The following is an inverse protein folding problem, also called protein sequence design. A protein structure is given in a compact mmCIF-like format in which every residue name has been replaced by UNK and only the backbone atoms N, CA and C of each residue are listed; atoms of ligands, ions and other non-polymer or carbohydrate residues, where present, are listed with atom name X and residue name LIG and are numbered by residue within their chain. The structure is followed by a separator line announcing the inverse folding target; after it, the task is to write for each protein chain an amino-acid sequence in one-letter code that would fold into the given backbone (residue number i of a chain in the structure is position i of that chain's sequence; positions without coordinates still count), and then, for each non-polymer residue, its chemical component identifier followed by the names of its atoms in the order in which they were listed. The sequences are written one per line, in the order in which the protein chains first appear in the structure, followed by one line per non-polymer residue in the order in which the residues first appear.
data_IF_365379589013
#
_entry.id   IF_365379589013
#
_cell.length_a   1.000
_cell.length_b   1.000
_cell.length_c   1.000
_cell.angle_alpha   90.00
_cell.angle_beta   90.00
_cell.angle_gamma   90.00
#
_symmetry.space_group_name_H-M   'P 1'
#
loop_
_entity.id
_entity.type
_entity.pdbx_description
1 polymer ?
#
# COMPACT_ATOMS: atom_id res chain seq x y z
N UNK A 1 -6.02 -8.49 8.28
CA UNK A 1 -6.83 -8.51 7.11
C UNK A 1 -5.74 -9.08 6.20
N UNK A 2 -6.65 -9.79 5.00
CA UNK A 2 -6.63 -10.36 4.53
C UNK A 2 -5.65 -10.01 3.23
N UNK A 3 -5.51 -8.71 3.20
CA UNK A 3 -4.36 -7.66 1.63
C UNK A 3 -3.32 -7.92 2.85
N UNK A 4 -3.02 -7.30 4.10
CA UNK A 4 -2.08 -6.99 4.24
C UNK A 4 -0.84 -8.36 4.61
N UNK A 5 -1.61 -9.54 4.78
CA UNK A 5 -1.18 -10.85 4.79
C UNK A 5 -0.60 -11.29 3.41
N UNK A 6 -1.10 -10.90 2.44
CA UNK A 6 -0.78 -11.30 1.24
C UNK A 6 0.63 -10.70 0.86
N UNK A 7 -0.10 -8.96 0.94
CA UNK A 7 1.68 -8.46 0.91
C UNK A 7 2.90 -8.94 1.38
N UNK A 8 2.91 -8.85 2.88
CA UNK A 8 3.77 -9.58 3.87
C UNK A 8 4.38 -10.85 2.88
N UNK A 9 3.68 -11.80 2.04
CA UNK A 9 4.15 -12.71 1.75
C UNK A 9 4.50 -12.50 0.94
N UNK A 10 4.25 -12.10 -0.39
CA UNK A 10 4.95 -11.24 -1.64
C UNK A 10 6.25 -11.06 -0.94
N UNK A 11 6.35 -9.67 -0.30
CA UNK A 11 7.34 -8.85 0.25
C UNK A 11 8.61 -9.86 0.76
N UNK A 12 7.97 -10.95 1.20
CA UNK A 12 9.03 -12.15 2.35
C UNK A 12 9.46 -13.00 1.00
N UNK A 13 8.26 -13.88 0.15
CA UNK A 13 9.27 -14.31 -1.15
C UNK A 13 10.48 -13.48 -2.03
N UNK A 14 9.77 -11.76 -2.32
CA UNK A 14 10.73 -11.16 -3.26
C UNK A 14 12.00 -10.88 -2.22
N UNK A 15 11.92 -11.20 -1.19
CA UNK A 15 13.56 -10.88 -0.38
C UNK A 15 14.05 -12.49 -0.41
N UNK A 16 13.88 -13.33 -0.33
CA UNK A 16 14.01 -14.70 -0.26
C UNK A 16 14.41 -14.57 -2.08
N UNK A 17 14.17 -14.18 -3.15
CA UNK A 17 14.46 -14.28 -4.06
C UNK A 17 15.32 -13.84 -4.96
N UNK A 18 15.77 -12.27 -4.16
CA UNK A 18 16.84 -11.21 -4.18
C UNK A 18 17.84 -11.65 -3.39
N UNK A 19 17.70 -12.42 -2.42
CA UNK A 19 19.09 -13.35 -1.53
C UNK A 19 19.35 -14.35 -2.40
N UNK A 20 18.64 -15.26 -2.98
CA UNK A 20 19.36 -16.55 -4.21
C UNK A 20 19.75 -15.45 -5.34
N UNK A 21 19.32 -14.42 -6.10
CA UNK A 21 19.76 -13.92 -7.01
C UNK A 21 20.99 -13.01 -6.56
N UNK A 22 21.85 -13.01 -5.28
CA UNK A 22 22.92 -12.06 -4.48
C UNK A 22 22.45 -10.25 -5.43
N UNK A 23 20.80 -9.78 -5.54
CA UNK A 23 20.75 -8.77 -5.87
C UNK A 23 20.47 -7.97 -4.63
N UNK A 24 21.79 -7.10 -4.03
CA UNK A 24 21.39 -6.06 -2.56
C UNK A 24 20.60 -4.93 -2.74
N UNK A 25 20.37 -4.76 -4.16
CA UNK A 25 19.45 -3.23 -3.91
C UNK A 25 18.43 -3.91 -3.86
N UNK A 26 17.85 -5.04 -4.75
CA UNK A 26 16.15 -5.14 -4.54
C UNK A 26 15.92 -5.70 -3.16
N UNK A 27 17.09 -6.69 -2.50
CA UNK A 27 16.88 -7.32 -0.77
C UNK A 27 16.52 -6.23 0.48
N UNK A 28 17.33 -5.06 -0.15
CA UNK A 28 17.13 -3.51 0.30
C UNK A 28 16.03 -2.63 0.34
N UNK A 29 15.33 -3.14 -0.87
CA UNK A 29 14.55 -2.29 -1.30
C UNK A 29 13.05 -3.08 -0.58
N UNK A 30 13.18 -4.42 -1.11
CA UNK A 30 11.84 -5.26 -0.02
C UNK A 30 11.98 -5.09 1.06
N UNK A 31 13.30 -5.11 2.05
CA UNK A 31 13.56 -4.65 3.14
C UNK A 31 12.53 -3.39 3.76
N UNK A 32 13.09 -2.68 3.18
CA UNK A 32 12.21 -1.32 2.81
C UNK A 32 10.32 -1.48 3.13
N UNK A 33 10.46 -1.95 2.06
CA UNK A 33 8.89 -2.26 1.86
C UNK A 33 8.00 -3.34 2.94
N UNK A 34 8.84 -4.03 4.04
CA UNK A 34 8.80 -4.79 4.76
C UNK A 34 8.50 -4.16 5.82
N UNK A 35 9.28 -2.66 6.04
CA UNK A 35 9.34 -2.32 6.94
C UNK A 35 7.90 -0.78 6.97
N UNK A 36 7.53 -0.65 5.80
CA UNK A 36 6.53 0.20 5.13
C UNK A 36 5.09 -0.84 5.75
N UNK A 37 5.13 -2.00 5.35
CA UNK A 37 3.77 -2.55 5.75
C UNK A 37 3.75 -2.93 7.39
N UNK A 38 5.01 -3.06 8.03
CA UNK A 38 4.65 -3.15 9.65
C UNK A 38 4.28 -1.90 9.93
N UNK A 39 4.68 -0.84 9.90
CA UNK A 39 4.84 0.64 10.43
C UNK A 39 3.02 0.86 9.90
N UNK A 40 2.79 0.69 8.38
CA UNK A 40 1.65 0.61 8.51
C UNK A 40 0.30 0.11 9.03
N UNK A 41 0.39 -1.17 9.47
CA UNK A 41 -0.25 -2.09 9.67
C UNK A 41 -2.10 -2.11 9.43
N UNK A 42 -2.43 -2.79 9.76
CA UNK A 42 -4.05 -3.10 9.23
C UNK A 42 -5.15 -1.97 8.83
N UNK A 43 -5.00 -0.94 9.14
CA UNK A 43 -5.74 0.36 9.19
C UNK A 43 -5.18 1.08 7.53
N UNK A 44 -3.83 0.52 7.63
CA UNK A 44 -3.37 1.58 6.04
C UNK A 44 -4.13 0.58 4.69
N UNK A 45 -4.52 -0.74 5.32
CA UNK A 45 -4.62 -1.70 3.85
C UNK A 45 -6.12 -1.80 3.84
N UNK A 46 -6.78 -0.86 4.49
CA UNK A 46 -8.20 -1.00 3.83
C UNK A 46 -8.85 0.03 2.88
N UNK A 47 -9.38 -0.41 2.04
CA UNK A 47 -9.99 0.48 1.01
C UNK A 47 -11.42 -0.04 1.15
N UNK A 48 -12.42 1.22 1.69
CA UNK A 48 -13.82 0.95 1.70
C UNK A 48 -14.07 0.49 0.04
N UNK A 49 -14.55 -1.02 0.12
CA UNK A 49 -14.48 -1.72 -1.00
C UNK A 49 -16.16 -1.76 -1.10
N UNK A 50 -16.87 -1.05 -2.36
CA UNK A 50 -18.05 -1.35 -2.43
C UNK A 50 -18.06 -2.46 -3.86
N UNK A 51 -18.93 -3.89 -3.75
CA UNK A 51 -19.03 -3.71 -4.88
C UNK A 51 -20.13 -3.88 -5.80
N UNK A 52 -19.96 -2.73 -7.05
CA UNK A 52 -20.82 -2.76 -8.19
C UNK A 52 -20.63 -3.58 -9.46
N UNK A 53 -21.83 -3.60 -10.35
CA UNK A 53 -21.62 -4.36 -11.20
C UNK A 53 -21.96 -3.17 -12.40
N UNK A 54 -20.63 -2.92 -13.31
CA UNK A 54 -20.25 -1.90 -14.32
C UNK A 54 -20.32 -3.21 -15.29
N UNK A 55 -21.45 -2.87 -16.24
CA UNK A 55 -21.80 -3.31 -17.81
C UNK A 55 -21.37 -4.70 -17.98
N UNK A 56 -22.26 -5.60 -16.59
CA UNK A 56 -22.41 -6.77 -16.79
C UNK A 56 -21.16 -7.37 -15.83
N UNK A 57 -19.82 -6.71 -15.54
CA UNK A 57 -18.49 -7.19 -14.71
C UNK A 57 -18.49 -6.66 -12.89
N UNK A 58 -18.65 -7.39 -12.43
CA UNK A 58 -18.39 -6.90 -11.04
C UNK A 58 -16.71 -6.20 -10.81
N UNK A 59 -17.14 -5.16 -10.29
CA UNK A 59 -16.11 -4.25 -10.39
C UNK A 59 -16.04 -3.71 -8.55
N UNK A 60 -15.10 -3.81 -8.10
CA UNK A 60 -14.60 -3.15 -6.87
C UNK A 60 -14.41 -1.71 -6.77
N UNK A 61 -15.34 -0.64 -6.48
CA UNK A 61 -14.79 0.70 -5.81
C UNK A 61 -14.23 0.84 -4.93
N UNK A 62 -13.40 1.29 -5.05
CA UNK A 62 -12.37 1.58 -4.06
C UNK A 62 -12.60 3.73 -3.83
N UNK A 63 -13.05 3.50 -2.41
CA UNK A 63 -12.83 4.98 -1.74
C UNK A 63 -11.69 5.58 -1.41
N UNK A 64 -11.33 7.02 -1.68
CA UNK A 64 -10.65 7.56 -1.60
C UNK A 64 -10.61 7.79 0.48
N UNK A 65 -9.09 7.59 1.02
CA UNK A 65 -8.59 7.53 2.26
C UNK A 65 -8.39 9.19 2.30
N UNK A 66 -9.13 10.46 2.35
CA UNK A 66 -8.05 11.58 2.75
C UNK A 66 -6.86 11.85 3.35
N UNK A 67 -6.71 11.04 4.43
CA UNK A 67 -5.40 11.11 5.19
C UNK A 67 -4.31 10.05 4.45
N UNK A 68 -4.32 9.18 3.49
CA UNK A 68 -3.16 8.54 3.55
C UNK A 68 -3.09 8.88 2.39
N UNK A 69 -1.54 9.11 2.60
CA UNK A 69 -0.67 9.61 1.70
C UNK A 69 -0.34 9.07 -0.02
N UNK A 70 -0.55 9.92 -1.32
CA UNK A 70 -1.48 9.21 -2.29
C UNK A 70 0.51 7.89 -2.91
N UNK A 71 1.80 8.27 -2.49
CA UNK A 71 2.28 7.58 -2.51
C UNK A 71 2.45 6.00 -2.06
N UNK A 72 1.71 5.54 -1.11
CA UNK A 72 1.54 4.11 -0.70
C UNK A 72 0.45 3.61 -0.84
N UNK A 73 0.00 4.06 -2.05
CA UNK A 73 -1.17 3.64 -2.75
C UNK A 73 -1.09 3.08 -3.87
N UNK A 74 -0.29 3.81 -4.73
CA UNK A 74 1.07 3.64 -5.51
C UNK A 74 2.05 2.30 -5.16
N UNK A 75 2.65 2.53 -3.95
CA UNK A 75 3.18 1.45 -3.65
C UNK A 75 2.49 0.07 -3.72
N UNK A 76 0.96 -0.25 -2.95
CA UNK A 76 0.40 -1.48 -2.61
C UNK A 76 0.21 -1.80 -3.62
N UNK A 77 -0.18 -1.09 -5.04
CA UNK A 77 -0.47 -1.56 -6.68
C UNK A 77 0.54 -2.20 -7.31
N UNK A 78 1.57 -1.82 -6.96
CA UNK A 78 3.10 -2.31 -7.18
C UNK A 78 3.14 -3.63 -6.76
N UNK A 79 3.16 -3.72 -5.36
CA UNK A 79 3.11 -4.86 -4.96
C UNK A 79 2.43 -6.02 -4.98
N UNK A 80 0.88 -5.41 -5.24
CA UNK A 80 0.22 -6.65 -6.09
C UNK A 80 0.32 -6.78 -7.45
N UNK A 81 0.70 -5.78 -8.46
CA UNK A 81 0.78 -6.35 -9.87
C UNK A 81 2.51 -7.11 -9.87
N UNK A 82 3.18 -7.35 -8.53
CA UNK A 82 4.32 -7.89 -8.64
C UNK A 82 4.40 -9.10 -8.76
N UNK A 83 3.46 -9.87 -8.38
CA UNK A 83 2.44 -11.67 -8.38
C UNK A 83 2.41 -11.36 -10.22
N UNK A 84 2.32 -10.92 -10.51
CA UNK A 84 1.82 -10.87 -12.07
C UNK A 84 2.92 -10.43 -13.18
N UNK A 85 3.95 -10.13 -12.70
CA UNK A 85 4.99 -9.69 -13.39
C UNK A 85 6.02 -10.77 -13.16
N UNK A 86 6.63 -11.22 -11.68
CA UNK A 86 6.78 -12.36 -11.45
C UNK A 86 6.35 -13.91 -11.59
N UNK A 87 5.72 -14.44 -12.70
CA UNK A 87 4.83 -15.26 -12.67
C UNK A 87 5.98 -16.77 -12.88
N UNK A 88 7.05 -16.76 -12.56
CA UNK A 88 8.06 -17.73 -12.62
C UNK A 88 7.71 -18.07 -11.13
N UNK A 89 7.65 -17.03 -9.96
CA UNK A 89 7.87 -16.93 -8.45
C UNK A 89 6.35 -17.30 -8.23
N UNK A 90 5.42 -16.76 -8.72
CA UNK A 90 4.36 -16.75 -8.27
C UNK A 90 3.22 -17.37 -9.31
N UNK A 91 2.95 -18.97 -9.55
CA UNK A 91 2.33 -19.33 -9.89
C UNK A 91 0.54 -18.63 -9.53
N UNK A 92 0.22 -18.53 -10.63
CA UNK A 92 -1.47 -17.60 -10.68
C UNK A 92 -2.36 -19.15 -10.19
N UNK A 93 -2.58 -19.23 -9.35
CA UNK A 93 -3.95 -20.28 -8.70
C UNK A 93 -4.85 -19.10 -8.20
N UNK A 94 -5.40 -18.84 -8.95
CA UNK A 94 -7.26 -18.41 -8.62
C UNK A 94 -7.62 -17.64 -9.85
N UNK A 95 -9.08 -17.51 -9.10
CA UNK A 95 -9.51 -16.39 -10.15
C UNK A 95 -9.17 -15.06 -10.43
N UNK A 96 -9.51 -14.74 -11.88
CA UNK A 96 -9.16 -13.17 -12.19
C UNK A 96 -9.34 -12.19 -11.03
N UNK A 97 -8.52 -11.23 -10.60
CA UNK A 97 -8.73 -10.29 -9.49
C UNK A 97 -10.07 -9.48 -10.44
N UNK A 98 -10.55 -9.27 -9.14
CA UNK A 98 -11.80 -7.89 -9.86
C UNK A 98 -11.42 -6.74 -10.38
N UNK A 99 -11.97 -5.81 -11.45
CA UNK A 99 -11.19 -4.69 -11.26
C UNK A 99 -11.45 -3.51 -10.28
N UNK A 100 -10.56 -3.42 -9.80
CA UNK A 100 -10.20 -1.83 -8.94
C UNK A 100 -10.63 -0.42 -9.53
N UNK A 101 -11.89 0.27 -9.29
CA UNK A 101 -12.09 1.38 -9.72
C UNK A 101 -11.61 2.80 -8.43
N UNK A 102 -11.07 3.66 -8.64
CA UNK A 102 -10.94 4.27 -7.53
C UNK A 102 -12.02 5.62 -8.19
N UNK A 103 -12.11 5.98 -6.36
CA UNK A 103 -13.71 6.76 -6.59
C UNK A 103 -13.14 8.30 -6.08
N UNK A 104 -13.61 9.25 -6.43
CA UNK A 104 -13.71 10.83 -6.07
C UNK A 104 -14.20 10.53 -4.32
N UNK A 105 -14.66 9.85 -4.03
CA UNK A 105 -15.77 9.48 -3.36
C UNK A 105 -14.63 9.66 -1.73
N UNK A 106 -14.94 10.37 -0.90
CA UNK A 106 -14.21 9.98 0.96
C UNK A 106 -14.38 9.81 1.55
N UNK A 107 -13.50 8.36 2.00
CA UNK A 107 -14.28 7.96 2.87
C UNK A 107 -14.34 8.66 4.31
N UNK A 108 -15.50 8.34 5.26
CA UNK A 108 -15.49 8.56 6.96
C UNK A 108 -14.54 7.87 7.57
N UNK A 109 -13.74 6.82 7.39
CA UNK A 109 -13.26 6.56 8.25
C UNK A 109 -11.84 6.80 8.82
N UNK A 110 -11.51 6.78 10.65
CA UNK A 110 -10.69 7.89 11.01
C UNK A 110 -9.49 7.55 10.83
N UNK A 111 -8.55 8.67 10.36
CA UNK A 111 -6.84 8.20 10.62
C UNK A 111 -6.26 7.64 11.74
N UNK A 112 -5.48 6.86 11.33
CA UNK A 112 -4.77 5.96 12.36
C UNK A 112 -3.79 7.14 13.09
N UNK A 113 -3.96 6.72 14.44
CA UNK A 113 -2.59 7.42 15.52
C UNK A 113 -1.33 6.75 15.58
N UNK A 114 -0.52 7.46 15.98
CA UNK A 114 0.71 6.71 16.46
C UNK A 114 1.53 6.16 15.07
N UNK A 115 1.73 6.97 13.68
CA UNK A 115 2.30 6.72 12.57
C UNK A 115 2.91 7.69 12.36
N UNK A 116 4.29 7.46 11.46
CA UNK A 116 5.71 8.46 11.03
C UNK A 116 4.39 9.76 10.05
N UNK A 117 4.92 10.86 10.22
CA UNK A 117 4.08 12.45 9.23
C UNK A 117 4.29 11.88 7.67
N UNK A 118 4.90 11.16 7.36
CA UNK A 118 5.42 10.87 6.06
C UNK A 118 4.04 10.02 5.33
N UNK A 119 3.27 9.22 6.66
CA UNK A 119 2.22 8.27 5.97
C UNK A 119 0.98 8.97 5.43
N UNK A 120 1.01 10.29 6.35
CA UNK A 120 -0.33 11.73 6.08
C UNK A 120 0.12 11.92 4.88
N UNK A 121 -1.17 12.21 4.25
CA UNK A 121 -1.00 13.24 2.92
C UNK A 121 -0.89 14.46 3.32
N UNK A 122 0.16 15.18 2.78
CA UNK A 122 0.38 16.57 3.46
C UNK A 122 -0.55 17.59 3.12
N UNK A 123 -1.98 17.73 2.53
CA UNK A 123 -2.80 18.13 1.96
C UNK A 123 -3.65 17.94 3.36
N UNK A 124 -3.79 16.92 3.59
CA UNK A 124 -4.67 16.35 5.05
C UNK A 124 -4.16 17.22 5.91
N UNK A 125 -2.75 16.86 6.24
CA UNK A 125 -2.60 17.51 7.87
C UNK A 125 -2.54 19.25 7.56
N UNK A 126 -2.37 19.92 6.46
CA UNK A 126 -2.50 21.29 6.52
C UNK A 126 -3.98 21.87 6.69
N UNK A 127 -4.91 21.11 6.69
CA UNK A 127 -6.13 21.17 7.36
C UNK A 127 -6.61 21.01 8.50
N UNK A 128 -6.17 19.73 9.25
CA UNK A 128 -5.72 19.89 11.11
C UNK A 128 -5.37 20.83 11.13
N UNK A 129 -6.35 21.38 12.53
CA UNK A 129 -6.40 22.21 13.36
C UNK A 129 -5.36 21.88 14.76
N UNK A 130 -4.08 22.43 15.28
CA UNK A 130 -3.21 21.94 16.48
C UNK A 130 -3.70 20.79 17.60
N UNK A 131 -4.91 20.67 17.83
CA UNK A 131 -5.55 19.73 18.85
C UNK A 131 -5.70 18.37 18.14
N UNK A 132 -6.05 18.16 16.77
CA UNK A 132 -6.05 17.17 15.50
C UNK A 132 -4.72 17.11 15.60
N UNK A 133 -4.13 17.67 15.01
CA UNK A 133 -2.68 17.16 14.83
C UNK A 133 -2.11 16.40 16.17
N UNK A 134 -2.35 16.77 17.49
CA UNK A 134 -1.65 15.81 18.62
C UNK A 134 -2.28 15.09 18.85
N UNK A 135 -3.71 14.68 18.69
CA UNK A 135 -4.21 13.60 18.65
C UNK A 135 -3.85 12.31 17.60
N UNK A 136 -3.06 12.82 16.48
CA UNK A 136 -2.26 11.72 15.80
C UNK A 136 -1.46 10.74 16.12
N UNK A 137 -0.76 11.68 17.35
CA UNK A 137 0.42 11.60 17.90
C UNK A 137 1.15 10.64 17.40
N UNK A 138 2.09 11.27 16.32
CA UNK A 138 2.84 10.66 14.93
C UNK A 138 4.43 10.54 15.75
N UNK A 139 4.72 9.28 15.22
CA UNK A 139 5.86 9.19 15.87
C UNK A 139 7.01 9.76 15.58
N UNK A 140 8.07 10.26 16.28
CA UNK A 140 9.19 11.29 16.12
C UNK A 140 10.40 10.31 15.23
N UNK A 141 10.86 10.68 13.90
CA UNK A 141 11.67 10.21 13.08
C UNK A 141 11.69 10.44 11.84
N UNK A 142 12.56 10.26 10.70
CA UNK A 142 12.12 10.69 9.31
C UNK A 142 12.63 9.61 8.46
N UNK A 143 11.00 9.36 8.28
CA UNK A 143 10.82 7.72 7.28
C UNK A 143 10.87 8.40 5.93
N UNK A 144 11.84 7.90 5.38
CA UNK A 144 12.10 8.46 4.18
C UNK A 144 11.43 7.47 3.26
N UNK A 145 10.67 8.11 1.87
CA UNK A 145 9.84 7.51 0.93
C UNK A 145 11.30 7.11 -0.10
N UNK A 146 10.74 6.22 -0.66
CA UNK A 146 12.27 5.73 -1.66
C UNK A 146 11.10 5.51 -3.35
N UNK A 147 12.14 6.31 -4.03
CA UNK A 147 11.10 5.87 -5.46
C UNK A 147 11.31 4.33 -5.95
N UNK A 148 10.33 4.06 -6.48
CA UNK A 148 9.92 2.36 -7.31
C UNK A 148 9.96 3.04 -8.19
N UNK A 149 10.24 4.20 -9.17
CA UNK A 149 9.85 4.02 -10.59
C UNK A 149 10.21 3.18 -11.36
N UNK A 150 11.51 2.91 -11.31
CA UNK A 150 12.45 2.33 -11.88
C UNK A 150 12.25 0.50 -11.93
N UNK A 151 11.38 -0.12 -11.04
CA UNK A 151 10.79 -1.59 -11.14
C UNK A 151 9.88 -1.43 -12.12
N UNK A 152 8.94 -0.71 -12.75
CA UNK A 152 7.79 -0.54 -14.06
C UNK A 152 8.06 -1.02 -14.79
N UNK A 153 9.59 -0.55 -15.65
CA UNK A 153 9.90 -0.19 -16.84
C UNK A 153 10.66 -1.51 -17.17
N UNK A 154 9.95 -2.59 -17.67
CA UNK A 154 10.60 -3.71 -18.89
C UNK A 154 9.28 -3.84 -19.56
#
# INVERSE_FOLDING_TARGET
SQKLDLRLKIVSSMIAVCEERHDEDGKSFWQWVLNVLDLAGYDFMSDEETTLVMLSVPVKKVMLMKWHHPYFLQLFVFIDVTTGMEEEIFQKMGKAAFQRLQSQEETTWPSPCGRPKAFYAPVYLSRLKAPQLAALKMTEGEFVLRSFDGYLDD
#
